data_IF_088645763827
#
_entry.id   IF_088645763827
#
_cell.length_a   1.000
_cell.length_b   1.000
_cell.length_c   1.000
_cell.angle_alpha   90.00
_cell.angle_beta   90.00
_cell.angle_gamma   90.00
#
_symmetry.space_group_name_H-M   'P 1'
#
loop_
_entity.id
_entity.type
_entity.pdbx_description
1 polymer ?
#
# COMPACT_ATOMS: atom_id res chain seq x y z
N UNK A 1 11.08 0.24 12.52
CA UNK A 1 10.24 -1.01 12.33
C UNK A 1 8.59 -0.48 12.08
N UNK A 2 8.78 0.04 10.85
CA UNK A 2 7.48 0.39 9.97
C UNK A 2 6.26 -0.61 10.21
N UNK A 3 5.02 -0.37 10.68
CA UNK A 3 3.50 -1.27 10.40
C UNK A 3 3.77 -2.40 9.28
N UNK A 4 3.23 -3.30 9.21
CA UNK A 4 3.06 -4.19 8.60
C UNK A 4 1.77 -3.98 7.97
N UNK A 5 1.48 -3.73 6.64
CA UNK A 5 0.11 -3.48 6.45
C UNK A 5 -0.43 -4.23 5.61
N UNK A 6 0.29 -5.30 4.88
CA UNK A 6 -0.27 -6.48 4.26
C UNK A 6 1.06 -8.00 5.06
N UNK A 7 -0.01 -8.33 5.93
CA UNK A 7 0.74 -9.44 6.30
C UNK A 7 0.82 -10.83 5.45
N UNK A 8 0.16 -10.96 4.18
CA UNK A 8 0.71 -12.12 3.08
C UNK A 8 1.84 -11.89 2.67
N UNK A 9 2.01 -10.68 2.49
CA UNK A 9 3.14 -10.27 1.30
C UNK A 9 4.49 -9.73 2.11
N UNK A 10 4.28 -9.40 3.16
CA UNK A 10 5.15 -8.88 4.79
C UNK A 10 5.79 -7.47 4.17
N UNK A 11 4.77 -6.79 3.87
CA UNK A 11 4.22 -5.36 2.80
C UNK A 11 4.00 -4.19 3.95
N UNK A 12 5.32 -3.57 4.63
CA UNK A 12 5.26 -2.50 5.27
C UNK A 12 4.80 -1.32 5.12
N UNK A 13 4.41 -0.53 5.65
CA UNK A 13 3.60 0.97 5.49
C UNK A 13 4.58 1.81 5.03
N UNK A 14 5.93 1.55 5.36
CA UNK A 14 7.13 2.62 5.32
C UNK A 14 6.78 2.28 3.47
N UNK A 15 7.00 1.17 2.95
CA UNK A 15 7.43 0.76 1.53
C UNK A 15 5.86 1.60 0.37
N UNK A 16 4.92 0.86 1.25
CA UNK A 16 3.78 2.23 0.23
C UNK A 16 3.63 3.43 -0.23
N UNK A 17 4.24 3.89 1.31
CA UNK A 17 4.38 5.24 1.73
C UNK A 17 5.32 5.99 0.29
N UNK A 18 6.63 5.36 0.08
CA UNK A 18 7.40 5.73 -0.32
C UNK A 18 7.16 5.43 -1.70
N UNK A 19 6.10 4.11 -2.18
CA UNK A 19 6.15 4.38 -3.58
C UNK A 19 4.76 5.70 -4.20
N UNK A 20 3.78 5.78 -2.72
CA UNK A 20 3.12 6.85 -2.98
C UNK A 20 3.82 8.06 -3.39
N UNK A 21 4.96 8.76 -2.66
CA UNK A 21 5.62 10.05 -2.47
C UNK A 21 5.84 9.91 -4.29
N UNK A 22 6.51 8.83 -4.58
CA UNK A 22 6.76 8.74 -6.11
C UNK A 22 5.75 8.89 -7.32
N UNK A 23 4.00 8.67 -6.61
CA UNK A 23 2.90 9.03 -7.36
C UNK A 23 2.71 8.25 -7.67
N UNK A 24 2.51 6.82 -7.20
CA UNK A 24 2.00 5.41 -7.10
C UNK A 24 0.82 5.38 -6.41
N UNK A 25 -0.21 5.37 -6.98
CA UNK A 25 -1.47 4.94 -6.91
C UNK A 25 -2.14 3.83 -6.27
N UNK A 26 -3.07 2.91 -5.67
CA UNK A 26 -3.76 1.70 -5.26
C UNK A 26 -3.72 0.92 -6.38
N UNK A 27 -3.59 1.63 -7.62
CA UNK A 27 -3.24 0.03 -8.50
C UNK A 27 -2.24 -0.22 -8.57
N UNK A 28 -1.35 0.99 -9.22
CA UNK A 28 0.24 0.86 -9.42
C UNK A 28 0.81 0.01 -7.81
N UNK A 29 0.07 0.69 -6.69
CA UNK A 29 0.57 -0.34 -5.15
C UNK A 29 0.08 -1.93 -5.47
N UNK A 30 -0.92 -2.08 -6.19
CA UNK A 30 -1.38 -3.79 -6.26
C UNK A 30 -0.70 -4.13 -7.49
N UNK A 31 -0.30 -3.31 -8.11
CA UNK A 31 0.36 -4.01 -9.53
C UNK A 31 1.97 -4.84 -8.77
N UNK A 32 2.80 -3.73 -8.45
CA UNK A 32 3.44 -3.62 -8.12
C UNK A 32 4.09 -4.44 -6.86
N UNK A 33 3.24 -4.20 -5.83
CA UNK A 33 3.92 -4.94 -4.68
C UNK A 33 3.14 -6.14 -4.61
N UNK A 34 1.67 -6.73 -5.02
CA UNK A 34 0.84 -7.83 -5.43
C UNK A 34 -0.14 -7.54 -3.90
N UNK A 35 0.29 -6.41 -2.91
CA UNK A 35 -0.92 -6.47 -2.16
C UNK A 35 -2.59 -6.58 -2.16
N UNK A 36 -3.32 -7.03 -1.58
CA UNK A 36 -4.71 -6.21 -1.38
C UNK A 36 -5.36 -7.27 -2.86
N UNK A 37 -4.63 -8.66 -3.08
CA UNK A 37 -5.39 -9.08 -4.46
C UNK A 37 -5.54 -10.29 -3.60
N UNK A 38 -5.16 -10.87 -2.83
CA UNK A 38 -5.33 -12.37 -2.24
C UNK A 38 -6.16 -12.61 -1.34
N UNK A 39 -6.11 -11.77 -0.15
CA UNK A 39 -6.66 -12.16 1.26
C UNK A 39 -7.35 -10.74 1.67
N UNK A 40 -7.51 -9.53 0.58
CA UNK A 40 -7.79 -8.50 0.70
C UNK A 40 -7.68 -7.94 1.72
N UNK A 41 -6.94 -7.87 2.90
CA UNK A 41 -7.11 -7.72 4.32
C UNK A 41 -6.48 -6.08 4.21
N UNK A 42 -5.57 -6.02 3.37
CA UNK A 42 -4.89 -4.22 3.64
C UNK A 42 -5.44 -3.24 2.77
N UNK A 43 -6.05 -3.93 1.64
CA UNK A 43 -6.80 -2.83 0.63
C UNK A 43 -7.35 -1.87 1.51
N UNK A 44 -8.25 -1.79 2.43
CA UNK A 44 -9.18 -0.58 3.46
C UNK A 44 -7.62 0.62 3.64
N UNK A 45 -6.54 0.12 4.01
CA UNK A 45 -5.35 0.26 5.00
C UNK A 45 -4.54 1.17 3.85
N UNK A 46 -4.81 0.20 2.60
CA UNK A 46 -3.76 1.06 1.06
C UNK A 46 -4.59 2.64 0.59
N UNK A 47 -5.58 2.01 1.12
CA UNK A 47 -6.85 3.31 0.39
C UNK A 47 -6.23 4.60 0.93
N UNK A 48 -6.52 3.87 2.84
CA UNK A 48 -6.59 4.55 3.54
C UNK A 48 -5.72 5.90 3.75
N UNK A 49 -4.08 5.12 3.76
CA UNK A 49 -2.43 5.29 2.67
C UNK A 49 -2.55 5.93 1.75
N UNK A 50 -3.28 5.70 0.40
CA UNK A 50 -2.73 6.54 -0.74
C UNK A 50 -3.72 7.80 -0.86
N UNK A 51 -5.16 8.06 0.57
CA UNK A 51 -5.64 9.46 0.72
C UNK A 51 -5.03 10.14 1.50
N UNK A 52 -4.14 9.69 2.03
CA UNK A 52 -3.57 10.73 3.19
C UNK A 52 -2.34 10.99 2.42
N UNK A 53 -1.80 10.40 1.91
CA UNK A 53 -0.20 10.39 1.37
C UNK A 53 -0.32 10.92 -0.29
N UNK A 54 -1.03 10.44 -0.96
CA UNK A 54 -1.47 10.49 -2.39
C UNK A 54 -1.83 12.36 -2.58
N UNK A 55 -0.49 12.85 -2.75
CA UNK A 55 -0.95 14.33 -2.97
C UNK A 55 -1.67 14.29 -4.75
N UNK A 56 -3.28 14.43 -4.83
CA UNK A 56 -3.51 14.45 -5.91
C UNK A 56 -4.06 16.16 -6.24
#
# INVERSE_FOLDING_TARGET
RGKIVCNCLDISQNEIIDNIDLGADLLTLQNKLKCGTECGSCVPELKKLVQMHGKF
#
